data_IF_817799520361
#
_entry.id   IF_817799520361
#
_cell.length_a   1.000
_cell.length_b   1.000
_cell.length_c   1.000
_cell.angle_alpha   90.00
_cell.angle_beta   90.00
_cell.angle_gamma   90.00
#
_symmetry.space_group_name_H-M   'P 1'
#
loop_
_entity.id
_entity.type
_entity.pdbx_description
1 polymer ?
#
# COMPACT_ATOMS: atom_id res chain seq x y z
N UNK A 1 -8.93 42.24 -13.70
CA UNK A 1 -8.57 40.94 -14.70
C UNK A 1 -8.70 39.66 -13.74
N UNK A 2 -9.20 38.52 -12.79
CA UNK A 2 -9.00 37.90 -12.68
C UNK A 2 -8.46 36.94 -13.78
N UNK A 3 -7.57 35.84 -13.62
CA UNK A 3 -6.48 35.20 -14.54
C UNK A 3 -7.28 33.45 -14.22
N UNK A 4 -7.66 33.10 -14.67
CA UNK A 4 -8.70 31.69 -15.50
C UNK A 4 -7.02 30.80 -15.50
N UNK A 5 -7.03 29.32 -15.22
CA UNK A 5 -6.14 28.83 -15.95
C UNK A 5 -6.68 27.40 -15.23
N UNK A 6 -6.31 26.63 -16.74
CA UNK A 6 -6.93 25.21 -16.43
C UNK A 6 -5.22 24.68 -16.45
N UNK A 7 -4.33 23.87 -15.64
CA UNK A 7 -3.30 22.98 -15.28
C UNK A 7 -3.74 21.62 -15.43
N UNK A 8 -3.51 21.42 -16.72
CA UNK A 8 -3.37 19.63 -17.14
C UNK A 8 -2.53 19.10 -15.94
N UNK A 9 -3.48 17.95 -15.78
CA UNK A 9 -2.32 16.50 -14.81
C UNK A 9 -2.74 15.36 -15.60
N UNK A 10 -1.44 14.65 -16.04
CA UNK A 10 -1.70 13.33 -16.30
C UNK A 10 -0.65 12.20 -15.34
N UNK A 11 -1.71 11.19 -14.42
CA UNK A 11 -0.46 10.23 -13.91
C UNK A 11 -0.95 9.22 -14.48
N UNK A 12 -0.03 8.42 -14.00
CA UNK A 12 0.27 6.49 -14.07
C UNK A 12 0.48 6.26 -12.70
N UNK A 13 -0.28 5.48 -11.71
CA UNK A 13 0.06 4.76 -10.53
C UNK A 13 0.26 2.96 -10.96
N UNK A 14 1.55 2.68 -10.68
CA UNK A 14 1.37 1.06 -10.83
C UNK A 14 0.60 0.44 -10.39
N UNK A 15 0.57 -1.18 -10.13
CA UNK A 15 0.06 -1.84 -8.94
C UNK A 15 0.54 -1.73 -7.85
N UNK A 16 0.19 -1.27 -6.38
CA UNK A 16 0.59 -1.08 -5.02
C UNK A 16 -0.25 -1.91 -4.48
N UNK A 17 0.86 -2.74 -3.54
CA UNK A 17 0.68 -3.30 -2.37
C UNK A 17 0.71 -2.37 -1.17
N UNK A 18 -0.10 -1.92 -0.46
CA UNK A 18 0.06 -1.27 1.26
C UNK A 18 0.02 -2.45 2.10
N UNK A 19 0.63 -2.26 3.72
CA UNK A 19 0.70 -3.06 4.43
C UNK A 19 0.75 -2.34 5.68
N UNK A 20 0.31 -2.54 6.72
CA UNK A 20 0.33 -1.84 7.97
C UNK A 20 0.31 -3.17 8.85
N UNK A 21 0.96 -2.84 9.96
CA UNK A 21 0.80 -4.47 11.16
C UNK A 21 1.19 -3.37 12.12
N UNK A 22 0.82 -4.58 13.58
CA UNK A 22 1.67 -4.04 15.12
C UNK A 22 1.86 -5.44 15.47
N UNK A 23 3.49 -4.87 15.78
CA UNK A 23 4.19 -6.16 16.26
C UNK A 23 4.79 -5.98 18.02
N UNK A 24 5.43 -7.07 18.23
CA UNK A 24 6.16 -6.92 19.44
C UNK A 24 7.81 -6.95 18.86
N UNK A 25 8.78 -5.84 18.83
CA UNK A 25 10.38 -5.82 18.60
C UNK A 25 10.68 -6.10 19.86
N UNK A 26 11.46 -7.20 19.90
CA UNK A 26 12.37 -7.93 20.64
C UNK A 26 14.26 -7.69 20.52
N UNK A 27 14.79 -6.54 20.93
CA UNK A 27 16.09 -6.09 20.84
C UNK A 27 17.25 -6.53 21.86
N UNK A 28 18.21 -7.21 21.58
CA UNK A 28 19.67 -7.85 21.80
C UNK A 28 20.32 -6.05 21.90
N UNK A 29 20.39 -6.05 23.68
CA UNK A 29 21.94 -4.99 23.61
C UNK A 29 23.36 -5.21 23.01
N UNK A 30 24.41 -4.89 22.48
CA UNK A 30 25.47 -5.33 22.13
C UNK A 30 26.30 -5.19 23.61
N UNK A 31 25.61 -4.65 24.86
CA UNK A 31 26.62 -4.98 25.88
C UNK A 31 26.04 -4.76 27.28
N UNK A 32 24.79 -5.55 27.02
CA UNK A 32 23.89 -6.35 28.28
C UNK A 32 22.71 -7.17 28.03
N UNK A 33 23.49 -7.95 28.76
CA UNK A 33 21.89 -9.14 28.46
C UNK A 33 20.65 -8.49 29.11
N UNK A 34 20.24 -7.07 29.01
CA UNK A 34 18.87 -6.81 28.89
C UNK A 34 18.12 -6.30 27.70
N UNK A 35 16.79 -7.25 27.25
CA UNK A 35 16.25 -7.06 26.18
C UNK A 35 15.37 -6.29 26.34
N UNK A 36 15.39 -5.39 25.29
CA UNK A 36 14.51 -4.38 25.02
C UNK A 36 13.20 -4.32 24.40
N UNK A 37 12.36 -4.21 25.07
CA UNK A 37 10.90 -4.96 24.41
C UNK A 37 9.79 -3.28 24.04
N UNK A 38 9.62 -3.20 22.68
CA UNK A 38 8.68 -2.24 22.34
C UNK A 38 7.57 -2.62 21.53
N UNK A 39 6.69 -2.12 21.11
CA UNK A 39 5.64 -2.30 20.47
C UNK A 39 6.28 -1.61 19.14
N UNK A 40 6.29 -1.77 17.65
CA UNK A 40 5.95 -1.62 16.93
C UNK A 40 5.48 -1.37 15.52
N UNK A 41 5.02 -0.35 14.50
CA UNK A 41 4.06 -0.64 13.85
C UNK A 41 4.73 -0.49 12.47
N UNK A 42 5.06 -1.41 11.78
CA UNK A 42 5.58 -1.50 10.55
C UNK A 42 4.38 -1.90 9.59
N UNK A 43 4.77 -0.50 8.73
CA UNK A 43 4.29 -0.32 7.43
C UNK A 43 5.04 -0.16 6.37
N UNK A 44 4.20 -0.60 4.93
CA UNK A 44 5.65 -1.12 3.52
C UNK A 44 4.23 -0.40 2.53
N UNK A 45 4.61 0.40 1.55
CA UNK A 45 4.01 0.26 -0.09
C UNK A 45 5.06 -0.15 -0.89
N UNK A 46 4.28 -1.34 -1.67
CA UNK A 46 5.55 -1.74 -2.57
C UNK A 46 4.86 -1.87 -4.27
N UNK A 47 6.16 -1.69 -5.32
CA UNK A 47 5.04 -1.86 -6.43
C UNK A 47 5.65 -3.33 -6.98
N UNK A 48 4.21 -3.92 -7.32
CA UNK A 48 3.83 -5.51 -7.54
C UNK A 48 3.59 -5.95 -8.96
N UNK A 49 4.24 -5.86 -10.32
CA UNK A 49 4.03 -5.30 -11.78
C UNK A 49 3.11 -6.57 -11.68
N UNK A 50 3.67 -7.73 -11.67
CA UNK A 50 2.66 -8.75 -11.73
C UNK A 50 1.16 -8.66 -11.55
N UNK A 51 0.43 -8.00 -10.78
CA UNK A 51 -0.43 -7.57 -10.56
C UNK A 51 -1.53 -7.09 -11.27
N UNK A 52 -0.96 -6.30 -12.62
CA UNK A 52 -1.31 -5.84 -13.80
C UNK A 52 -1.88 -6.73 -15.17
N UNK A 53 -1.20 -8.06 -14.85
CA UNK A 53 -1.99 -9.11 -15.86
C UNK A 53 -2.28 -9.79 -15.83
N UNK A 54 -3.97 -9.58 -16.26
CA UNK A 54 -5.09 -10.17 -16.24
C UNK A 54 -4.69 -11.95 -16.13
N UNK A 55 -4.03 -12.32 -17.17
CA UNK A 55 -3.62 -13.89 -17.52
C UNK A 55 -2.79 -14.51 -16.57
N UNK A 56 -1.97 -13.55 -15.66
CA UNK A 56 -1.55 -14.27 -14.25
C UNK A 56 -2.20 -14.30 -12.88
N UNK A 57 -3.82 -14.14 -13.30
CA UNK A 57 -4.60 -13.84 -12.27
C UNK A 57 -4.77 -15.42 -11.19
N UNK A 58 -4.38 -16.77 -11.88
CA UNK A 58 -3.83 -17.60 -10.91
C UNK A 58 -2.75 -18.25 -10.69
N UNK A 59 -1.83 -16.75 -10.87
CA UNK A 59 -0.11 -16.83 -10.47
C UNK A 59 0.12 -17.67 -9.27
N UNK A 60 1.13 -18.65 -8.70
CA UNK A 60 1.58 -19.06 -7.83
C UNK A 60 3.17 -18.25 -7.16
N UNK A 61 3.16 -17.00 -8.01
CA UNK A 61 4.87 -16.65 -7.38
C UNK A 61 4.24 -14.82 -7.77
N UNK A 62 5.17 -14.11 -6.89
CA UNK A 62 5.12 -12.10 -7.02
C UNK A 62 6.56 -11.80 -6.87
N UNK A 63 6.58 -10.85 -7.22
CA UNK A 63 8.09 -10.01 -7.22
C UNK A 63 7.43 -8.42 -6.89
N UNK A 64 7.92 -7.84 -5.79
CA UNK A 64 8.04 -6.43 -5.71
C UNK A 64 9.33 -6.24 -5.34
N UNK A 65 9.58 -4.69 -5.14
CA UNK A 65 9.97 -3.67 -4.54
C UNK A 65 9.36 -2.21 -3.92
N UNK A 66 9.64 -1.82 -3.08
CA UNK A 66 9.26 -1.02 -2.17
C UNK A 66 10.17 -0.60 -1.23
N UNK A 67 9.21 0.49 -0.29
CA UNK A 67 9.89 1.13 0.63
C UNK A 67 8.85 0.80 1.84
N UNK A 68 9.68 0.46 3.03
CA UNK A 68 9.55 -0.17 4.86
C UNK A 68 9.50 1.34 5.41
N UNK A 69 8.63 1.40 6.40
CA UNK A 69 8.49 2.41 7.41
C UNK A 69 8.28 1.14 8.97
N UNK A 70 9.44 2.00 9.94
CA UNK A 70 9.23 1.21 10.62
C UNK A 70 9.02 1.66 12.48
N UNK A 71 8.39 2.45 12.82
CA UNK A 71 7.54 3.72 14.24
C UNK A 71 7.97 2.41 15.20
N UNK A 72 8.83 2.53 15.85
CA UNK A 72 8.46 2.05 17.33
C UNK A 72 7.99 2.98 18.46
N UNK A 73 7.81 2.69 19.85
CA UNK A 73 7.40 3.65 20.91
C UNK A 73 8.98 3.35 21.70
N UNK A 74 9.86 2.95 21.56
CA UNK A 74 10.86 3.15 21.80
C UNK A 74 12.07 4.50 21.37
N UNK A 75 11.07 5.32 20.61
CA UNK A 75 11.35 6.53 19.63
C UNK A 75 11.79 6.43 18.77
N UNK A 76 12.26 4.84 18.24
CA UNK A 76 12.97 4.70 16.97
C UNK A 76 12.39 4.76 15.85
N UNK A 77 12.55 4.86 14.88
CA UNK A 77 12.32 5.44 13.54
C UNK A 77 13.15 4.80 12.33
N UNK A 78 13.08 3.34 11.77
CA UNK A 78 13.80 2.60 10.95
C UNK A 78 12.91 2.61 9.48
N UNK A 79 13.89 2.65 8.66
CA UNK A 79 12.70 2.63 7.34
C UNK A 79 14.36 2.26 5.90
N UNK A 80 13.40 1.96 4.63
CA UNK A 80 14.50 1.78 3.70
C UNK A 80 13.78 0.91 2.78
N UNK A 81 14.48 0.90 2.11
CA UNK A 81 14.10 0.08 0.50
C UNK A 81 14.12 -1.37 1.15
N UNK A 82 12.88 -2.25 -0.10
CA UNK A 82 12.90 -3.97 0.50
C UNK A 82 12.63 -4.29 -1.25
N UNK A 83 13.25 -5.37 -0.88
CA UNK A 83 12.17 -6.46 -2.08
C UNK A 83 11.71 -7.47 -1.56
N UNK A 84 10.34 -8.30 -2.22
CA UNK A 84 9.84 -9.04 -2.07
C UNK A 84 9.71 -9.95 -2.48
N UNK A 85 9.94 -11.43 -2.39
CA UNK A 85 9.96 -12.44 -3.00
C UNK A 85 8.36 -13.29 -2.08
N UNK A 86 6.85 -13.55 -3.12
CA UNK A 86 5.97 -14.15 -2.62
C UNK A 86 5.56 -15.64 -3.64
N UNK A 87 5.29 -16.72 -2.64
CA UNK A 87 4.60 -17.71 -3.48
C UNK A 87 3.65 -17.53 -2.81
N UNK A 88 1.98 -17.98 -4.03
CA UNK A 88 1.03 -17.82 -3.85
C UNK A 88 0.34 -18.88 -4.45
N UNK A 89 -0.58 -19.76 -3.09
CA UNK A 89 -1.60 -20.21 -3.35
C UNK A 89 -3.11 -20.13 -3.86
N UNK A 90 -3.77 -20.31 -4.57
CA UNK A 90 -4.85 -20.21 -4.76
C UNK A 90 -5.88 -21.04 -3.93
N UNK A 91 -6.81 -20.61 -3.42
CA UNK A 91 -7.82 -21.20 -2.54
C UNK A 91 -8.90 -21.77 -2.91
N UNK A 92 -9.39 -22.43 -3.56
CA UNK A 92 -10.88 -22.94 -4.15
C UNK A 92 -12.04 -22.92 -3.29
N UNK A 93 -13.01 -21.86 -3.11
CA UNK A 93 -14.16 -21.83 -2.47
C UNK A 93 -13.71 -21.61 -0.86
N UNK A 94 -13.43 -20.63 -0.53
CA UNK A 94 -13.59 -20.16 1.05
C UNK A 94 -14.73 -20.21 2.19
N UNK A 95 -15.79 -20.96 1.65
CA UNK A 95 -17.18 -20.81 2.11
C UNK A 95 -17.35 -19.86 3.13
N UNK A 96 -16.25 -20.11 4.15
CA UNK A 96 -15.94 -19.35 5.53
C UNK A 96 -15.75 -17.49 5.55
N UNK A 97 -16.08 -17.48 4.38
CA UNK A 97 -15.41 -15.42 3.60
C UNK A 97 -16.52 -15.12 2.53
N UNK A 98 -17.08 -15.57 2.22
CA UNK A 98 -18.44 -15.41 1.34
C UNK A 98 -19.05 -13.97 1.45
N UNK A 99 -19.19 -13.83 3.50
CA UNK A 99 -19.75 -12.88 3.88
C UNK A 99 -18.89 -11.50 3.69
N UNK A 100 -17.53 -11.67 3.94
CA UNK A 100 -16.46 -10.80 3.48
C UNK A 100 -16.00 -10.11 2.23
N UNK A 101 -16.14 -10.89 1.11
CA UNK A 101 -16.06 -11.32 0.11
C UNK A 101 -17.10 -11.09 -1.22
N UNK A 102 -17.83 -11.22 -1.22
CA UNK A 102 -19.11 -11.89 -2.08
C UNK A 102 -18.56 -12.84 -2.78
N UNK A 103 -19.64 -13.08 -3.89
CA UNK A 103 -19.92 -14.67 -5.14
C UNK A 103 -18.51 -14.48 -6.11
N UNK A 104 -17.60 -13.15 -5.63
CA UNK A 104 -17.00 -12.80 -7.27
C UNK A 104 -15.16 -12.73 -6.88
N UNK A 105 -14.97 -13.16 -5.57
CA UNK A 105 -13.06 -13.31 -4.92
C UNK A 105 -12.89 -14.02 -5.01
N UNK A 106 -11.87 -14.49 -5.68
CA UNK A 106 -10.73 -15.55 -5.32
C UNK A 106 -9.75 -15.31 -4.23
N UNK A 107 -10.02 -16.24 -3.19
CA UNK A 107 -8.85 -16.31 -2.53
C UNK A 107 -7.72 -16.71 -2.91
N UNK A 108 -5.93 -16.56 -2.25
CA UNK A 108 -5.19 -17.48 -2.33
C UNK A 108 -4.69 -16.62 -0.57
N UNK A 109 -3.82 -18.02 -0.35
CA UNK A 109 -2.57 -18.32 0.93
C UNK A 109 -1.21 -17.57 -0.04
N UNK A 110 -0.18 -17.03 0.62
CA UNK A 110 0.58 -16.67 0.53
C UNK A 110 2.27 -16.72 1.87
N UNK A 111 3.08 -17.02 0.67
CA UNK A 111 4.07 -17.29 2.12
C UNK A 111 4.99 -16.45 1.41
N UNK A 112 5.72 -14.98 1.86
CA UNK A 112 6.59 -13.93 1.32
C UNK A 112 7.72 -13.95 1.95
N UNK A 113 9.02 -14.08 1.23
CA UNK A 113 10.50 -13.43 1.55
C UNK A 113 10.05 -11.90 1.12
N UNK A 114 10.97 -11.24 2.19
CA UNK A 114 11.35 -9.83 2.12
C UNK A 114 13.05 -9.36 2.44
N UNK A 115 13.44 -8.75 1.75
CA UNK A 115 15.30 -8.76 2.10
C UNK A 115 14.67 -7.01 2.36
N UNK A 116 15.40 -6.48 2.81
CA UNK A 116 15.81 -4.84 3.47
C UNK A 116 16.60 -4.30 3.65
N UNK A 117 16.79 -3.09 3.27
CA UNK A 117 18.32 -2.53 4.05
C UNK A 117 17.35 -1.22 4.50
N UNK A 118 18.01 -0.97 5.78
CA UNK A 118 17.77 -0.01 6.71
C UNK A 118 18.45 1.30 6.69
N UNK A 119 17.83 2.12 7.06
CA UNK A 119 18.31 3.97 7.18
C UNK A 119 18.12 3.51 9.20
N UNK A 120 18.70 3.93 9.92
CA UNK A 120 18.69 4.38 11.41
C UNK A 120 18.14 5.91 11.76
N UNK A 121 16.90 6.09 12.10
CA UNK A 121 16.44 8.15 11.38
C UNK A 121 17.76 8.94 12.20
N UNK A 122 17.99 8.60 13.26
CA UNK A 122 18.85 9.20 14.09
C UNK A 122 20.66 8.87 14.36
N UNK A 123 21.04 8.18 13.69
CA UNK A 123 22.42 7.60 13.81
C UNK A 123 22.91 7.53 12.52
N UNK A 124 22.55 7.90 11.41
CA UNK A 124 22.73 7.42 10.05
C UNK A 124 23.32 5.73 9.82
N UNK A 125 22.96 5.36 10.89
CA UNK A 125 23.46 3.72 10.68
C UNK A 125 22.45 2.72 10.11
N UNK A 126 23.27 2.30 8.84
CA UNK A 126 22.69 1.37 7.74
C UNK A 126 22.65 -0.02 8.59
N UNK A 127 21.66 -0.79 8.09
CA UNK A 127 21.36 -1.88 8.49
C UNK A 127 21.02 -2.75 7.39
N UNK A 128 20.77 -4.52 7.81
CA UNK A 128 19.78 -4.73 6.76
C UNK A 128 18.80 -6.16 7.53
N UNK A 129 18.03 -6.02 6.99
CA UNK A 129 16.96 -7.53 7.36
C UNK A 129 16.40 -8.24 6.72
N UNK A 130 15.56 -9.52 7.00
CA UNK A 130 14.68 -10.58 6.20
C UNK A 130 13.40 -10.34 6.79
N UNK A 131 12.34 -10.77 6.14
CA UNK A 131 11.07 -10.79 6.89
C UNK A 131 10.79 -12.25 6.28
N UNK A 132 9.52 -13.32 7.31
CA UNK A 132 9.16 -14.33 6.47
C UNK A 132 7.65 -13.65 7.14
N UNK A 133 6.33 -13.22 5.68
CA UNK A 133 5.47 -13.52 6.12
C UNK A 133 4.21 -14.22 5.08
N UNK A 134 3.62 -14.80 6.28
CA UNK A 134 2.37 -16.00 5.95
C UNK A 134 1.39 -15.14 5.64
N UNK A 135 0.25 -14.79 4.78
CA UNK A 135 -0.96 -14.22 4.12
C UNK A 135 -2.21 -14.92 3.77
N UNK A 136 -3.10 -14.56 4.23
CA UNK A 136 -4.60 -14.76 3.55
C UNK A 136 -5.12 -13.54 2.69
N UNK A 137 -5.43 -13.73 2.01
CA UNK A 137 -6.10 -12.28 0.96
C UNK A 137 -7.39 -13.11 -0.37
N UNK A 138 -8.43 -12.11 0.15
CA UNK A 138 -8.91 -12.07 -1.05
C UNK A 138 -8.46 -10.94 -1.88
N UNK A 139 -8.93 -11.20 -3.53
CA UNK A 139 -9.01 -10.70 -4.29
C UNK A 139 -9.69 -10.46 -5.98
N UNK A 140 -9.75 -9.74 -6.40
CA UNK A 140 -10.83 -9.51 -7.85
C UNK A 140 -9.53 -9.22 -9.16
N UNK A 141 -10.37 -9.10 -10.19
CA UNK A 141 -9.26 -8.64 -11.20
C UNK A 141 -10.48 -7.77 -11.96
N UNK A 142 -10.09 -6.39 -12.38
CA UNK A 142 -10.82 -5.47 -12.98
C UNK A 142 -10.20 -4.71 -13.86
N UNK A 143 -11.17 -4.31 -14.59
CA UNK A 143 -10.60 -3.37 -15.66
C UNK A 143 -11.92 -2.16 -15.89
N UNK A 144 -11.47 -0.79 -15.21
CA UNK A 144 -13.00 -0.16 -14.92
C UNK A 144 -12.21 1.19 -15.90
N UNK A 145 -12.82 2.16 -16.52
CA UNK A 145 -13.16 3.44 -16.60
C UNK A 145 -12.94 4.36 -15.87
N UNK A 146 -12.92 5.22 -15.60
CA UNK A 146 -13.66 6.25 -14.79
C UNK A 146 -13.43 7.53 -15.26
N UNK A 147 -14.51 8.49 -15.34
CA UNK A 147 -14.42 9.85 -15.16
C UNK A 147 -15.38 10.42 -14.26
N UNK A 148 -14.71 11.89 -13.92
CA UNK A 148 -15.37 12.39 -12.73
C UNK A 148 -15.08 14.14 -12.74
N UNK A 149 -15.82 14.65 -12.28
CA UNK A 149 -15.34 16.30 -11.70
C UNK A 149 -15.91 15.92 -10.54
N UNK A 150 -15.05 17.09 -9.58
CA UNK A 150 -15.03 16.48 -8.18
C UNK A 150 -15.41 18.53 -7.83
N UNK A 151 -16.38 18.80 -7.63
CA UNK A 151 -17.31 20.29 -7.25
C UNK A 151 -17.22 20.33 -6.04
N UNK A 152 -16.56 20.63 -5.05
CA UNK A 152 -16.39 21.17 -3.92
C UNK A 152 -16.69 19.97 -2.85
N UNK A 153 -15.58 18.95 -2.94
CA UNK A 153 -15.90 18.12 -1.52
C UNK A 153 -16.95 17.99 -0.97
N UNK A 154 -18.44 17.25 -1.87
CA UNK A 154 -19.55 16.39 -1.78
C UNK A 154 -19.32 15.41 -2.71
N UNK A 155 -19.55 14.03 -2.31
CA UNK A 155 -19.17 12.92 -2.76
C UNK A 155 -20.73 12.57 -4.05
N UNK A 156 -21.65 13.77 -4.12
CA UNK A 156 -22.16 13.39 -5.16
C UNK A 156 -21.88 13.45 -6.51
N UNK A 157 -22.05 12.44 -7.25
CA UNK A 157 -21.78 12.68 -8.84
C UNK A 157 -22.53 13.79 -9.23
N UNK A 158 -21.52 14.10 -9.89
CA UNK A 158 -21.86 16.05 -10.56
C UNK A 158 -22.81 15.43 -11.80
N UNK A 159 -24.27 15.43 -11.49
CA UNK A 159 -25.36 15.16 -12.68
C UNK A 159 -25.31 16.43 -12.22
N UNK A 160 -24.16 17.47 -13.89
CA UNK A 160 -24.95 18.20 -14.35
C UNK A 160 -26.03 19.53 -13.93
N UNK A 161 -26.13 19.89 -12.56
CA UNK A 161 -26.54 20.84 -11.72
C UNK A 161 -25.42 22.34 -12.37
N UNK A 162 -26.61 23.03 -13.38
CA UNK A 162 -26.33 23.78 -14.21
C UNK A 162 -25.44 24.73 -13.19
N UNK A 163 -24.19 25.32 -14.08
CA UNK A 163 -23.89 26.78 -13.72
C UNK A 163 -24.85 27.70 -13.41
N UNK A 164 -24.93 27.84 -11.91
CA UNK A 164 -26.14 29.28 -11.61
C UNK A 164 -26.33 29.60 -10.00
N UNK A 165 -25.06 29.69 -9.45
CA UNK A 165 -25.15 29.73 -8.61
C UNK A 165 -23.49 30.71 -7.94
N UNK A 166 -24.21 32.06 -7.79
CA UNK A 166 -22.75 32.92 -7.69
C UNK A 166 -22.01 32.58 -6.16
N UNK A 167 -21.93 31.91 -5.80
CA UNK A 167 -21.28 32.31 -4.16
C UNK A 167 -20.08 31.42 -4.30
N UNK A 168 -18.85 32.35 -4.60
CA UNK A 168 -17.76 32.61 -3.92
C UNK A 168 -17.61 31.64 -2.98
N UNK A 169 -16.28 30.52 -3.17
CA UNK A 169 -15.30 30.04 -2.30
C UNK A 169 -14.36 30.10 -3.80
N UNK A 170 -13.26 30.68 -3.87
CA UNK A 170 -12.73 30.19 -5.12
C UNK A 170 -11.89 29.11 -4.94
N UNK A 171 -12.45 27.84 -5.47
CA UNK A 171 -11.87 26.46 -5.12
C UNK A 171 -11.84 25.61 -6.04
N UNK A 172 -11.13 25.18 -6.51
CA UNK A 172 -10.76 24.32 -7.41
C UNK A 172 -11.07 23.22 -8.08
N UNK A 173 -11.77 23.13 -9.64
CA UNK A 173 -12.13 21.90 -9.73
C UNK A 173 -11.33 20.81 -10.73
N UNK A 174 -11.65 20.25 -9.85
CA UNK A 174 -10.66 18.82 -10.55
C UNK A 174 -11.66 17.55 -11.52
N UNK A 175 -10.97 17.98 -13.06
CA UNK A 175 -12.09 16.91 -13.98
C UNK A 175 -11.04 16.14 -14.57
N UNK A 176 -11.28 14.77 -14.23
CA UNK A 176 -10.77 13.75 -14.47
C UNK A 176 -11.10 12.78 -15.52
N UNK A 177 -10.34 12.02 -16.40
CA UNK A 177 -10.80 10.83 -16.77
C UNK A 177 -10.03 9.61 -16.82
N UNK A 178 -10.29 8.48 -16.86
CA UNK A 178 -8.74 7.73 -17.08
C UNK A 178 -9.24 5.92 -16.99
N UNK A 179 -8.18 5.52 -16.66
CA UNK A 179 -8.58 3.71 -16.62
C UNK A 179 -7.84 3.31 -15.62
N UNK A 180 -8.69 2.26 -15.08
CA UNK A 180 -7.82 1.32 -13.70
C UNK A 180 -8.04 0.11 -14.41
N UNK A 181 -6.23 -0.68 -14.00
CA UNK A 181 -6.39 -2.32 -14.44
C UNK A 181 -5.77 -2.76 -13.34
N UNK A 182 -5.74 -4.37 -13.49
CA UNK A 182 -5.25 -5.08 -12.61
C UNK A 182 -6.31 -5.85 -11.40
N UNK A 183 -5.17 -6.42 -10.53
CA UNK A 183 -5.72 -6.86 -9.53
C UNK A 183 -6.00 -6.06 -8.13
N UNK A 184 -7.13 -5.93 -7.53
CA UNK A 184 -7.73 -4.94 -6.14
C UNK A 184 -8.15 -6.17 -5.09
N UNK A 185 -7.40 -5.69 -3.93
CA UNK A 185 -7.35 -7.04 -2.62
C UNK A 185 -7.06 -6.72 -1.56
N UNK A 186 -7.84 -7.33 -0.79
CA UNK A 186 -7.74 -7.15 0.53
C UNK A 186 -7.18 -8.59 1.79
N UNK A 187 -6.47 -8.60 2.89
CA UNK A 187 -6.20 -9.82 3.60
C UNK A 187 -5.56 -9.35 4.79
N UNK A 188 -5.20 -10.35 5.16
CA UNK A 188 -4.38 -10.46 6.42
C UNK A 188 -3.15 -11.19 6.41
N UNK A 189 -2.37 -10.98 7.73
CA UNK A 189 -1.12 -11.90 7.50
C UNK A 189 0.01 -11.40 9.37
N UNK A 190 0.69 -12.31 9.24
CA UNK A 190 1.47 -12.43 10.25
C UNK A 190 3.00 -12.17 9.30
N UNK A 191 3.64 -11.48 10.04
CA UNK A 191 5.40 -11.66 10.06
C UNK A 191 6.27 -11.88 11.22
N UNK A 192 7.33 -12.64 11.08
CA UNK A 192 8.53 -12.60 11.73
C UNK A 192 9.89 -11.84 10.74
N UNK A 193 9.86 -11.06 11.47
CA UNK A 193 11.20 -10.39 10.46
C UNK A 193 12.82 -10.24 11.54
N UNK A 194 13.86 -9.92 11.32
CA UNK A 194 15.08 -10.09 11.98
C UNK A 194 15.90 -9.00 11.39
N UNK A 195 16.49 -8.23 12.01
CA UNK A 195 17.26 -7.13 11.18
C UNK A 195 18.49 -6.96 12.46
N UNK A 196 19.25 -6.29 11.43
CA UNK A 196 20.85 -5.83 12.53
C UNK A 196 21.11 -3.87 11.97
N UNK A 197 20.96 -3.64 12.37
CA UNK A 197 21.18 -2.23 12.61
C UNK A 197 22.24 -1.72 13.71
N UNK A 198 23.36 -0.78 13.29
CA UNK A 198 24.35 -0.91 14.03
C UNK A 198 24.76 -1.77 14.97
N UNK A 199 25.20 -3.20 14.71
CA UNK A 199 25.65 -4.30 15.43
C UNK A 199 24.80 -4.72 16.48
N UNK A 200 23.41 -3.81 16.34
CA UNK A 200 22.37 -4.66 17.27
C UNK A 200 21.16 -5.27 16.84
N UNK A 201 20.85 -6.71 16.95
CA UNK A 201 19.77 -7.27 16.38
C UNK A 201 18.61 -7.13 16.85
N UNK A 202 17.44 -7.02 16.27
CA UNK A 202 16.21 -6.76 16.39
C UNK A 202 15.23 -7.79 15.62
N UNK A 203 14.48 -8.75 16.56
CA UNK A 203 13.31 -9.36 16.10
C UNK A 203 12.30 -8.82 16.35
N UNK A 204 11.01 -8.83 15.31
CA UNK A 204 9.65 -8.37 15.23
C UNK A 204 8.94 -9.57 14.90
N UNK A 205 7.74 -9.51 15.91
CA UNK A 205 6.95 -10.36 15.81
C UNK A 205 5.58 -9.42 15.24
N UNK A 206 4.75 -9.51 13.79
CA UNK A 206 3.65 -8.74 13.80
C UNK A 206 2.39 -9.34 12.77
N UNK A 207 1.27 -8.55 13.28
CA UNK A 207 0.00 -9.00 12.99
C UNK A 207 -0.40 -7.66 11.87
N UNK A 208 -1.07 -7.75 11.26
CA UNK A 208 -1.24 -6.82 9.82
C UNK A 208 -2.41 -6.97 8.93
N UNK A 209 -2.65 -5.92 8.33
CA UNK A 209 -3.79 -5.88 7.11
C UNK A 209 -2.72 -5.30 5.36
N UNK A 210 -3.04 -6.23 4.67
CA UNK A 210 -2.74 -5.93 3.39
C UNK A 210 -3.94 -5.44 2.30
N UNK A 211 -3.29 -4.45 1.48
CA UNK A 211 -4.36 -4.12 0.61
C UNK A 211 -3.27 -4.17 -0.69
N UNK A 212 -4.30 -3.98 -1.77
CA UNK A 212 -3.64 -4.24 -3.39
C UNK A 212 -4.34 -2.94 -4.47
N UNK A 213 -3.84 -2.25 -4.63
CA UNK A 213 -4.34 -1.16 -5.31
C UNK A 213 -4.00 -1.57 -6.67
N UNK A 214 -5.05 -1.62 -8.01
CA UNK A 214 -4.80 -1.74 -9.23
C UNK A 214 -3.74 -0.94 -9.80
N UNK A 215 -3.59 -0.63 -11.04
CA UNK A 215 -2.55 0.41 -11.77
C UNK A 215 -3.65 1.21 -12.46
N UNK A 216 -3.29 2.30 -12.37
CA UNK A 216 -4.01 4.09 -12.84
C UNK A 216 -3.16 4.38 -13.63
N UNK A 217 -3.95 4.90 -15.17
CA UNK A 217 -3.67 5.92 -15.85
C UNK A 217 -4.87 7.00 -15.97
N UNK A 218 -4.53 8.57 -16.03
CA UNK A 218 -5.71 9.39 -16.00
C UNK A 218 -4.85 10.35 -16.48
N UNK A 219 -5.83 11.15 -17.29
CA UNK A 219 -5.65 12.62 -17.51
C UNK A 219 -6.70 13.65 -16.69
N UNK A 220 -6.45 14.95 -16.27
CA UNK A 220 -7.51 16.08 -15.70
C UNK A 220 -6.54 17.14 -15.88
N UNK A 221 -8.05 18.29 -15.33
CA UNK A 221 -7.49 19.70 -14.98
C UNK A 221 -7.89 19.66 -13.89
N UNK A 222 -6.45 20.79 -13.21
CA UNK A 222 -7.48 21.69 -12.03
C UNK A 222 -7.90 22.70 -12.66
N UNK A 223 -9.31 23.62 -12.49
CA UNK A 223 -9.71 25.07 -12.86
C UNK A 223 -9.11 25.75 -11.87
N UNK A 224 -7.78 26.46 -11.90
CA UNK A 224 -7.63 27.79 -10.69
C UNK A 224 -7.67 28.81 -11.00
N UNK A 225 -9.02 29.29 -9.92
CA UNK A 225 -9.20 31.05 -10.32
C UNK A 225 -8.07 32.43 -9.41
N UNK A 226 -7.20 32.56 -10.16
CA UNK A 226 -6.33 33.87 -9.20
C UNK A 226 -6.78 35.30 -9.73
#
# INVERSE_FOLDING_TARGET
>A
MLASGCIPIAWVTPPIQLEASVGAAVREEARSDAQDVSAAFPMSASIMPLQAFPAMGARSFDLGAGYHLMPATSHRFNHGPHIDLALLHPVDHPGFLDWAFGDATRARVGLRLRGQAFLGGHTDAVGHGAGLQVSFEGFSFGTEDFSGCTLNGSDEPAAYRALGDDSANNEGAFCGSGFTWGETGFGLFAETSYSRIDLRDQWIFSLGVKGRLPATLGIGFIATNF
#
